data_IF_383433377573
#
_entry.id   IF_383433377573
#
_cell.length_a   1.000
_cell.length_b   1.000
_cell.length_c   1.000
_cell.angle_alpha   90.00
_cell.angle_beta   90.00
_cell.angle_gamma   90.00
#
_symmetry.space_group_name_H-M   'P 1'
#
loop_
_entity.id
_entity.type
_entity.pdbx_description
1 polymer ?
#
# COMPACT_ATOMS: atom_id res chain seq x y z
N UNK A 1 13.01 -40.09 8.63
CA UNK A 1 11.58 -39.96 7.74
C UNK A 1 11.83 -39.34 7.07
N UNK A 2 11.07 -40.16 6.21
CA UNK A 2 11.13 -40.01 4.63
C UNK A 2 11.32 -38.20 4.05
N UNK A 3 12.20 -37.82 3.26
CA UNK A 3 12.30 -36.72 2.60
C UNK A 3 11.28 -36.62 1.04
N UNK A 4 9.86 -36.62 1.13
CA UNK A 4 9.08 -36.81 0.39
C UNK A 4 8.16 -35.79 -0.01
N UNK A 5 8.43 -34.41 -0.32
CA UNK A 5 7.28 -33.76 -0.63
C UNK A 5 7.77 -32.70 -1.89
N UNK A 6 9.51 -32.92 -2.78
CA UNK A 6 10.00 -32.05 -3.66
C UNK A 6 9.39 -32.48 -5.28
N UNK A 7 9.08 -33.70 -5.05
CA UNK A 7 8.95 -34.44 -6.48
C UNK A 7 7.53 -33.92 -6.96
N UNK A 8 6.83 -33.95 -6.18
CA UNK A 8 5.38 -33.69 -6.46
C UNK A 8 5.09 -32.23 -6.95
N UNK A 9 5.73 -31.37 -6.00
CA UNK A 9 5.35 -30.03 -7.19
C UNK A 9 6.06 -29.67 -8.58
N UNK A 10 7.31 -30.74 -8.82
CA UNK A 10 8.18 -30.77 -9.71
C UNK A 10 6.69 -31.01 -10.91
N UNK A 11 5.98 -32.34 -10.68
CA UNK A 11 5.11 -32.30 -11.67
C UNK A 11 3.94 -31.37 -11.59
N UNK A 12 3.40 -30.55 -10.83
CA UNK A 12 2.28 -29.79 -10.98
C UNK A 12 3.14 -28.49 -11.88
N UNK A 13 4.07 -27.86 -11.65
CA UNK A 13 4.70 -26.97 -12.88
C UNK A 13 5.42 -27.40 -14.27
N UNK A 14 5.65 -28.81 -13.87
CA UNK A 14 5.42 -29.56 -15.66
C UNK A 14 4.13 -29.69 -15.93
N UNK A 15 3.53 -29.91 -15.28
CA UNK A 15 1.94 -29.95 -15.76
C UNK A 15 0.98 -28.49 -16.57
N UNK A 16 1.10 -27.67 -15.68
CA UNK A 16 1.34 -26.47 -15.80
C UNK A 16 1.85 -25.70 -16.92
N UNK A 17 3.05 -26.17 -16.93
CA UNK A 17 3.85 -25.96 -18.74
C UNK A 17 3.40 -26.32 -19.88
N UNK A 18 3.15 -27.64 -19.31
CA UNK A 18 2.56 -28.51 -20.71
C UNK A 18 1.30 -27.68 -21.41
N UNK A 19 0.07 -27.78 -19.93
CA UNK A 19 -1.77 -27.26 -20.37
C UNK A 19 -1.22 -25.70 -20.74
N UNK A 20 0.08 -24.85 -20.19
CA UNK A 20 0.20 -23.71 -20.90
C UNK A 20 0.60 -23.77 -22.66
N UNK A 21 1.64 -24.88 -23.06
CA UNK A 21 1.81 -25.13 -24.24
C UNK A 21 0.96 -25.49 -24.91
N UNK A 22 -0.03 -26.46 -24.74
CA UNK A 22 -0.98 -27.47 -25.29
C UNK A 22 -2.45 -25.79 -25.81
N UNK A 23 -2.20 -25.02 -24.96
CA UNK A 23 -3.39 -24.02 -24.93
C UNK A 23 -2.94 -22.92 -25.80
N UNK A 24 -1.28 -23.39 -26.32
CA UNK A 24 -1.05 -22.10 -27.48
C UNK A 24 -0.80 -22.92 -29.35
N UNK A 25 -1.36 -24.12 -28.73
CA UNK A 25 -1.01 -25.15 -29.74
C UNK A 25 -2.73 -24.91 -30.22
N UNK A 26 -3.11 -25.56 -29.14
CA UNK A 26 -4.99 -24.94 -29.56
C UNK A 26 -5.56 -23.71 -29.93
N UNK A 27 -4.91 -22.58 -29.50
CA UNK A 27 -5.33 -21.16 -30.25
C UNK A 27 -4.63 -21.38 -31.93
N UNK A 28 -3.23 -21.82 -32.12
CA UNK A 28 -2.83 -21.55 -33.57
C UNK A 28 -3.49 -22.76 -34.32
N UNK A 29 -4.28 -23.76 -34.15
CA UNK A 29 -5.22 -24.24 -34.27
C UNK A 29 -6.16 -24.14 -35.18
N UNK A 30 -7.12 -23.44 -34.08
CA UNK A 30 -8.15 -22.99 -34.15
C UNK A 30 -8.36 -21.79 -35.09
N UNK A 31 -7.21 -20.97 -35.03
CA UNK A 31 -6.90 -20.01 -36.24
C UNK A 31 -6.78 -20.30 -37.34
N UNK A 32 -6.00 -21.23 -37.92
CA UNK A 32 -5.50 -22.12 -38.86
C UNK A 32 -6.89 -22.75 -39.72
N UNK A 33 -7.59 -23.63 -38.27
CA UNK A 33 -8.87 -23.82 -39.03
C UNK A 33 -10.20 -22.98 -39.46
N UNK A 34 -9.83 -21.82 -38.73
CA UNK A 34 -10.77 -20.31 -39.03
C UNK A 34 -10.38 -19.61 -40.56
N UNK A 35 -8.90 -19.73 -40.78
CA UNK A 35 -8.39 -19.02 -42.46
C UNK A 35 -8.68 -20.30 -43.25
N UNK A 36 -8.40 -21.20 -42.86
CA UNK A 36 -8.40 -22.59 -44.03
C UNK A 36 -10.36 -22.46 -44.52
N UNK A 37 -11.21 -22.33 -43.70
CA UNK A 37 -12.58 -22.56 -44.03
C UNK A 37 -12.64 -21.20 -44.54
N UNK A 38 -12.35 -19.86 -44.21
CA UNK A 38 -12.86 -18.61 -44.90
C UNK A 38 -12.31 -18.93 -46.45
N UNK A 39 -10.69 -19.11 -46.40
CA UNK A 39 -10.25 -19.53 -47.60
C UNK A 39 -11.11 -20.14 -48.42
N UNK A 40 -11.39 -21.13 -48.31
CA UNK A 40 -12.35 -22.96 -48.69
C UNK A 40 -13.83 -21.64 -49.38
N UNK A 41 -14.38 -20.96 -48.44
CA UNK A 41 -15.46 -20.15 -48.35
C UNK A 41 -15.80 -19.54 -49.47
N UNK A 42 -13.85 -18.50 -49.84
CA UNK A 42 -14.23 -17.84 -51.01
C UNK A 42 -13.56 -18.62 -52.12
N UNK A 43 -12.53 -19.04 -52.19
CA UNK A 43 -12.49 -20.19 -53.33
C UNK A 43 -13.38 -20.61 -53.96
N UNK A 44 -14.71 -21.41 -52.86
CA UNK A 44 -15.69 -21.95 -53.73
C UNK A 44 -17.06 -20.95 -54.43
N UNK A 45 -16.62 -19.64 -54.16
CA UNK A 45 -17.53 -18.69 -54.25
C UNK A 45 -18.98 -18.72 -53.48
N UNK A 46 -19.01 -19.78 -52.16
CA UNK A 46 -20.37 -19.83 -51.43
C UNK A 46 -20.77 -19.05 -50.99
N UNK A 47 -22.47 -18.60 -51.04
CA UNK A 47 -23.00 -17.40 -50.37
C UNK A 47 -22.98 -16.76 -48.66
N UNK A 48 -22.42 -15.62 -49.17
CA UNK A 48 -22.36 -15.54 -47.53
C UNK A 48 -22.77 -15.52 -46.24
N UNK A 49 -24.00 -16.24 -46.21
CA UNK A 49 -24.44 -16.81 -45.10
C UNK A 49 -23.64 -18.52 -44.29
N UNK A 50 -22.76 -18.50 -45.60
CA UNK A 50 -21.35 -19.63 -45.21
C UNK A 50 -20.18 -18.72 -43.99
N UNK A 51 -19.99 -17.27 -44.49
CA UNK A 51 -19.29 -16.78 -43.53
C UNK A 51 -19.14 -17.01 -41.91
N UNK A 52 -21.14 -16.89 -41.66
CA UNK A 52 -21.31 -16.64 -40.56
C UNK A 52 -20.73 -17.90 -39.31
N UNK A 53 -20.59 -18.47 -40.10
CA UNK A 53 -20.58 -20.34 -38.85
C UNK A 53 -19.08 -20.09 -38.20
N UNK A 54 -17.90 -19.80 -39.50
CA UNK A 54 -16.34 -19.59 -39.06
C UNK A 54 -16.49 -18.08 -38.03
N UNK A 55 -16.84 -17.81 -38.25
CA UNK A 55 -17.09 -16.44 -37.47
C UNK A 55 -17.89 -16.31 -35.69
N UNK A 56 -18.63 -17.08 -35.79
CA UNK A 56 -19.34 -17.59 -34.68
C UNK A 56 -18.58 -18.78 -33.98
N UNK A 57 -18.28 -19.83 -34.40
CA UNK A 57 -16.95 -20.66 -33.76
C UNK A 57 -15.67 -19.33 -33.47
N UNK A 58 -15.20 -18.66 -33.93
CA UNK A 58 -14.13 -17.76 -33.53
C UNK A 58 -14.74 -16.72 -32.08
N UNK A 59 -16.30 -16.23 -32.39
CA UNK A 59 -16.25 -15.48 -31.52
C UNK A 59 -16.75 -16.30 -30.11
N UNK A 60 -16.94 -17.27 -30.19
CA UNK A 60 -17.44 -18.83 -28.86
C UNK A 60 -15.65 -18.84 -28.21
N UNK A 61 -14.90 -18.91 -29.07
CA UNK A 61 -13.83 -18.91 -28.61
C UNK A 61 -13.06 -18.11 -28.05
N UNK A 62 -13.27 -17.15 -28.66
CA UNK A 62 -13.14 -15.86 -27.83
C UNK A 62 -13.32 -15.06 -26.64
N UNK A 63 -14.68 -15.42 -26.57
CA UNK A 63 -15.55 -15.34 -25.22
C UNK A 63 -14.80 -17.13 -24.12
N UNK A 64 -14.99 -18.10 -24.70
CA UNK A 64 -14.47 -18.89 -23.97
C UNK A 64 -12.75 -18.87 -23.18
N UNK A 65 -12.39 -17.88 -24.08
CA UNK A 65 -11.00 -17.76 -23.32
C UNK A 65 -10.91 -16.42 -22.27
N UNK A 66 -12.20 -15.98 -23.01
CA UNK A 66 -12.18 -14.57 -21.83
C UNK A 66 -12.33 -15.11 -20.51
N UNK A 67 -13.28 -15.87 -20.51
CA UNK A 67 -13.76 -16.99 -19.47
C UNK A 67 -12.91 -17.65 -18.43
N UNK A 68 -11.82 -18.47 -19.24
CA UNK A 68 -10.84 -19.36 -18.72
C UNK A 68 -10.38 -18.21 -18.02
N UNK A 69 -9.52 -17.11 -19.29
CA UNK A 69 -8.32 -16.36 -18.56
C UNK A 69 -8.62 -14.99 -17.60
N UNK A 70 -9.98 -15.74 -16.60
CA UNK A 70 -9.97 -14.95 -15.61
C UNK A 70 -9.59 -14.65 -14.74
N UNK A 71 -9.11 -14.48 -14.23
CA UNK A 71 -8.37 -14.04 -12.98
C UNK A 71 -8.76 -14.27 -11.71
N UNK A 72 -8.02 -15.19 -10.74
CA UNK A 72 -8.77 -15.45 -9.55
C UNK A 72 -9.13 -14.23 -8.66
N UNK A 73 -10.59 -13.63 -8.38
CA UNK A 73 -10.56 -12.46 -7.37
C UNK A 73 -9.71 -12.28 -6.03
N UNK A 74 -8.77 -11.08 -6.18
CA UNK A 74 -8.23 -11.25 -4.16
C UNK A 74 -8.91 -10.49 -3.62
N UNK A 75 -9.37 -11.22 -2.37
CA UNK A 75 -9.94 -10.44 -0.95
C UNK A 75 -9.32 -10.20 -0.37
N UNK A 76 -9.29 -8.84 0.39
CA UNK A 76 -8.52 -8.49 1.81
C UNK A 76 -9.34 -9.44 3.08
N UNK A 77 -9.04 -10.49 3.47
CA UNK A 77 -9.94 -11.57 4.22
C UNK A 77 -10.50 -10.61 5.68
N UNK A 78 -8.75 -10.26 6.14
CA UNK A 78 -9.03 -9.25 7.11
C UNK A 78 -7.32 -8.42 7.20
N UNK A 79 -7.44 -6.93 8.36
CA UNK A 79 -6.47 -6.50 8.72
C UNK A 79 -5.93 -6.55 10.00
N UNK A 80 -4.65 -6.34 10.58
CA UNK A 80 -4.74 -5.65 11.58
C UNK A 80 -3.64 -4.40 11.76
N UNK A 81 -3.23 -3.67 12.70
CA UNK A 81 -2.60 -2.43 13.39
C UNK A 81 -2.04 -2.48 14.27
N UNK A 82 -0.75 -2.11 14.46
CA UNK A 82 -0.23 -2.58 15.76
C UNK A 82 -0.57 -1.09 16.72
N UNK A 83 -0.82 -1.06 17.87
CA UNK A 83 -0.82 -0.31 18.55
C UNK A 83 0.33 -0.42 19.60
N UNK A 84 0.99 0.81 20.03
CA UNK A 84 2.05 0.44 20.65
C UNK A 84 1.83 0.78 22.38
N UNK A 85 2.50 -0.09 22.94
CA UNK A 85 2.27 0.40 24.46
C UNK A 85 2.11 2.18 25.36
N UNK A 86 1.51 2.07 26.52
CA UNK A 86 1.39 3.46 26.59
C UNK A 86 2.67 3.92 27.30
N UNK A 87 3.78 3.08 27.48
CA UNK A 87 5.02 3.40 27.99
C UNK A 87 6.10 4.05 26.97
N UNK A 88 5.89 3.41 25.18
CA UNK A 88 6.38 4.29 24.54
C UNK A 88 6.06 5.35 24.01
N UNK A 89 4.54 6.29 24.44
CA UNK A 89 4.31 7.68 24.11
C UNK A 89 5.04 8.70 24.58
N UNK A 90 5.67 9.71 23.89
CA UNK A 90 6.19 10.77 23.81
C UNK A 90 5.63 12.35 23.50
N UNK A 91 4.97 12.49 24.79
CA UNK A 91 4.46 13.95 24.30
C UNK A 91 5.92 14.46 24.14
N UNK A 92 5.32 16.15 22.81
CA UNK A 92 5.95 17.31 22.68
C UNK A 92 6.79 17.73 23.65
N UNK A 93 6.26 18.03 24.58
CA UNK A 93 7.13 18.50 25.75
C UNK A 93 8.22 17.87 26.61
N UNK A 94 8.26 16.32 26.71
CA UNK A 94 9.28 15.58 26.67
C UNK A 94 10.24 15.15 25.88
N UNK A 95 9.79 15.25 24.54
CA UNK A 95 10.53 15.41 23.45
C UNK A 95 11.63 16.56 23.09
N UNK A 96 10.81 17.44 23.88
CA UNK A 96 11.93 18.87 23.52
C UNK A 96 13.16 18.67 24.70
N UNK A 97 12.46 18.32 25.65
CA UNK A 97 13.26 18.12 26.72
C UNK A 97 14.37 17.30 26.79
N UNK A 98 14.09 16.00 26.04
CA UNK A 98 14.98 14.78 25.59
C UNK A 98 15.72 15.63 25.12
N UNK A 99 15.19 16.40 23.55
CA UNK A 99 16.52 17.41 22.79
C UNK A 99 17.09 18.32 23.21
N UNK A 100 16.85 19.00 24.14
CA UNK A 100 17.96 19.90 24.95
C UNK A 100 18.92 19.23 25.67
N UNK A 101 18.54 18.18 25.83
CA UNK A 101 19.65 17.13 27.04
C UNK A 101 20.42 16.56 25.82
N UNK A 102 20.42 16.61 24.43
CA UNK A 102 21.89 15.72 23.82
C UNK A 102 22.61 16.57 23.09
N UNK A 103 23.98 16.53 23.41
CA UNK A 103 24.91 17.72 23.28
C UNK A 103 24.90 17.53 21.66
N UNK A 104 24.15 16.94 20.85
CA UNK A 104 24.26 17.00 19.79
C UNK A 104 23.53 17.76 18.87
N UNK A 105 22.50 18.66 19.79
CA UNK A 105 21.62 19.62 18.92
C UNK A 105 21.77 20.56 19.88
N UNK A 106 21.82 21.91 19.08
CA UNK A 106 21.66 23.46 19.58
C UNK A 106 20.43 24.00 19.70
N UNK A 107 20.19 24.80 19.84
CA UNK A 107 19.23 25.76 20.29
C UNK A 107 18.31 26.06 19.16
N UNK A 108 19.19 26.14 17.97
CA UNK A 108 18.33 26.52 16.62
C UNK A 108 18.32 24.95 16.24
N UNK A 109 18.58 23.81 16.05
CA UNK A 109 17.98 22.44 16.20
C UNK A 109 16.51 22.08 16.53
N UNK A 110 16.77 22.15 18.32
CA UNK A 110 15.51 22.44 19.29
C UNK A 110 14.66 23.15 18.66
N UNK A 111 14.53 24.39 18.32
CA UNK A 111 13.41 25.07 17.80
C UNK A 111 13.30 25.20 16.83
N UNK A 112 13.84 24.47 15.92
CA UNK A 112 13.08 23.67 14.45
C UNK A 112 12.55 22.78 14.75
N UNK A 113 12.79 21.91 15.72
CA UNK A 113 11.80 20.62 15.95
C UNK A 113 10.67 21.10 16.48
N UNK A 114 10.32 21.41 17.57
CA UNK A 114 9.43 22.22 18.09
C UNK A 114 8.61 22.83 17.17
N UNK A 115 9.41 23.48 16.61
CA UNK A 115 8.15 24.59 15.33
C UNK A 115 7.59 23.13 14.31
N UNK A 116 8.30 22.20 14.06
CA UNK A 116 7.77 21.41 13.07
C UNK A 116 6.57 20.32 14.02
N UNK A 117 7.34 20.05 15.12
CA UNK A 117 6.23 19.11 15.63
C UNK A 117 4.57 19.85 15.88
N UNK A 118 4.84 21.23 16.08
CA UNK A 118 3.51 22.49 16.20
C UNK A 118 2.47 22.07 14.88
N UNK A 119 3.62 22.31 13.77
CA UNK A 119 2.90 22.24 12.55
C UNK A 119 2.72 21.36 12.08
N UNK A 120 3.55 19.90 12.35
CA UNK A 120 2.72 18.50 11.51
C UNK A 120 1.33 18.30 11.47
N UNK A 121 0.75 18.45 12.83
CA UNK A 121 -0.65 17.70 12.31
C UNK A 121 -0.69 16.53 13.33
N UNK A 122 0.55 15.89 14.05
CA UNK A 122 0.56 14.89 15.13
C UNK A 122 0.14 15.99 16.68
N UNK A 123 0.03 14.75 17.30
CA UNK A 123 -0.69 15.06 18.95
C UNK A 123 0.31 14.40 19.76
N UNK A 124 -0.47 14.56 20.92
CA UNK A 124 0.55 14.78 22.20
C UNK A 124 0.81 12.83 22.66
N UNK A 125 -0.19 12.30 22.03
CA UNK A 125 -0.14 10.30 22.13
C UNK A 125 0.12 9.98 21.36
N UNK A 126 1.37 10.49 20.52
CA UNK A 126 2.21 9.58 19.15
C UNK A 126 3.39 8.68 20.47
N UNK A 127 3.99 8.32 19.18
CA UNK A 127 4.94 7.17 19.90
C UNK A 127 6.58 6.87 19.22
N UNK A 128 7.66 6.76 20.12
CA UNK A 128 8.71 6.45 19.49
C UNK A 128 9.23 4.68 19.62
N UNK A 129 10.15 4.14 19.35
CA UNK A 129 10.79 2.58 19.69
C UNK A 129 11.58 2.88 21.03
N UNK A 130 11.43 1.63 21.70
CA UNK A 130 12.09 1.51 22.67
C UNK A 130 13.97 2.51 22.97
N UNK A 131 14.43 2.38 21.26
CA UNK A 131 15.81 2.93 21.19
C UNK A 131 15.91 3.95 21.32
N UNK A 132 14.63 4.86 21.45
CA UNK A 132 15.02 6.06 21.36
C UNK A 132 14.74 7.44 22.79
N UNK A 133 14.69 6.35 23.61
CA UNK A 133 14.34 6.62 25.03
C UNK A 133 15.89 6.35 25.59
N UNK A 134 16.82 6.10 25.30
CA UNK A 134 18.19 6.28 25.87
C UNK A 134 18.56 7.93 25.73
N UNK A 135 19.05 7.74 26.32
CA UNK A 135 19.96 9.36 26.12
C UNK A 135 21.80 8.57 26.44
N UNK A 136 22.60 8.77 25.13
CA UNK A 136 21.73 9.03 23.77
C UNK A 136 20.90 8.00 23.36
N UNK A 137 20.36 8.14 22.44
CA UNK A 137 19.39 7.49 21.73
C UNK A 137 20.37 6.17 21.45
N UNK A 138 19.72 4.90 21.20
CA UNK A 138 20.52 3.72 20.73
C UNK A 138 20.22 3.43 19.66
N UNK A 139 20.27 3.66 18.31
CA UNK A 139 19.93 3.32 17.01
C UNK A 139 20.96 2.11 16.62
N UNK A 140 21.55 1.09 17.50
CA UNK A 140 22.29 -0.18 16.64
C UNK A 140 21.52 -0.83 16.19
N UNK A 141 22.04 -2.03 15.81
CA UNK A 141 21.27 -3.06 15.12
C UNK A 141 20.48 -4.13 15.93
N UNK A 142 20.86 -3.91 17.19
CA UNK A 142 19.90 -4.52 18.36
C UNK A 142 19.01 -4.45 18.59
N UNK A 143 18.80 -2.46 18.32
CA UNK A 143 17.88 -2.02 19.03
C UNK A 143 16.72 -2.28 17.61
N UNK A 144 17.21 -2.12 16.40
CA UNK A 144 16.38 -2.68 15.23
C UNK A 144 15.85 -3.81 15.18
N UNK A 145 16.72 -4.72 15.96
CA UNK A 145 16.01 -6.32 15.97
C UNK A 145 14.79 -6.18 16.63
N UNK A 146 15.37 -5.59 18.00
CA UNK A 146 14.22 -5.69 18.96
C UNK A 146 12.80 -4.66 18.52
N UNK A 147 13.13 -3.63 17.82
CA UNK A 147 11.38 -2.89 17.52
C UNK A 147 11.13 -3.79 16.20
N UNK A 148 11.62 -4.37 15.67
CA UNK A 148 10.98 -5.47 14.16
C UNK A 148 10.11 -6.80 15.07
N UNK A 149 11.23 -7.18 16.23
CA UNK A 149 9.90 -8.52 17.00
C UNK A 149 9.23 -7.53 17.58
N UNK A 150 9.14 -6.66 18.24
CA UNK A 150 7.79 -6.28 18.69
C UNK A 150 6.97 -5.72 18.09
N UNK A 151 6.96 -4.96 16.84
CA UNK A 151 5.61 -4.69 16.07
C UNK A 151 5.89 -5.70 15.04
N UNK A 152 6.32 -6.69 14.01
CA UNK A 152 5.93 -7.64 13.13
C UNK A 152 5.61 -8.75 14.00
N UNK A 153 6.01 -9.43 15.12
CA UNK A 153 5.22 -10.36 15.70
C UNK A 153 3.66 -10.51 16.44
N UNK A 154 4.14 -8.71 17.18
CA UNK A 154 2.42 -8.45 17.88
C UNK A 154 1.27 -8.29 16.67
N UNK A 155 2.07 -7.25 15.56
CA UNK A 155 0.48 -7.70 14.28
C UNK A 155 0.84 -8.91 13.41
N UNK A 156 1.22 -9.65 13.11
CA UNK A 156 1.09 -11.38 12.97
C UNK A 156 0.96 -12.11 13.65
N UNK A 157 0.95 -12.18 14.81
CA UNK A 157 0.01 -13.33 16.18
C UNK A 157 -1.46 -12.50 16.15
N UNK A 158 -1.65 -11.04 15.96
CA UNK A 158 -2.77 -10.44 15.93
C UNK A 158 -3.85 -10.79 14.99
N UNK A 159 -2.96 -11.05 13.62
CA UNK A 159 -3.55 -11.35 12.54
C UNK A 159 -4.09 -13.08 12.43
N UNK A 160 -3.12 -13.94 12.79
CA UNK A 160 -3.57 -15.27 12.73
C UNK A 160 -4.53 -15.25 14.00
N UNK A 161 -4.66 -14.68 14.94
CA UNK A 161 -5.51 -15.15 15.71
C UNK A 161 -7.20 -14.60 15.50
N UNK A 162 -7.42 -13.15 14.89
CA UNK A 162 -8.13 -12.75 14.51
C UNK A 162 -9.03 -13.44 13.40
N UNK A 163 -8.37 -13.79 12.57
CA UNK A 163 -8.56 -14.27 11.21
C UNK A 163 -8.78 -16.09 11.41
N UNK A 164 -8.19 -16.59 12.16
CA UNK A 164 -8.39 -17.91 12.53
C UNK A 164 -7.30 -18.76 11.77
N UNK A 165 -6.61 -17.88 11.07
CA UNK A 165 -5.78 -19.14 10.09
C UNK A 165 -4.72 -19.77 10.14
N UNK A 166 -4.12 -20.95 9.66
CA UNK A 166 -3.04 -21.51 10.43
C UNK A 166 -1.57 -20.62 9.80
N UNK A 167 -0.59 -20.84 10.42
CA UNK A 167 0.60 -20.47 9.54
C UNK A 167 1.34 -21.48 8.74
N UNK A 168 0.56 -22.85 8.83
CA UNK A 168 0.90 -23.29 7.83
C UNK A 168 0.08 -23.08 6.06
N UNK A 169 -1.30 -22.43 6.55
CA UNK A 169 -1.96 -22.22 5.12
C UNK A 169 -1.32 -21.09 4.59
N UNK A 170 -0.62 -20.05 5.23
CA UNK A 170 0.36 -18.82 3.89
C UNK A 170 1.00 -19.24 3.29
N UNK A 171 0.90 -19.63 1.72
CA UNK A 171 1.77 -19.71 0.69
C UNK A 171 2.71 -18.62 0.44
N UNK A 172 2.73 -17.23 0.60
CA UNK A 172 3.07 -15.60 0.37
C UNK A 172 3.06 -15.04 1.33
N UNK A 173 4.32 -14.83 1.76
CA UNK A 173 4.67 -13.63 2.52
C UNK A 173 5.53 -12.45 2.22
N UNK A 174 4.78 -10.84 2.10
CA UNK A 174 5.33 -9.96 2.11
C UNK A 174 5.76 -9.07 2.87
N UNK A 175 7.55 -8.62 3.48
CA UNK A 175 7.41 -7.87 4.31
C UNK A 175 8.32 -6.55 3.87
N UNK A 176 7.41 -5.28 4.38
CA UNK A 176 7.75 -3.94 3.72
C UNK A 176 8.34 -3.16 5.11
N UNK A 177 10.08 -2.82 4.96
CA UNK A 177 10.42 -1.82 5.73
C UNK A 177 11.32 -0.93 5.00
N UNK A 178 11.74 0.25 5.13
CA UNK A 178 12.53 1.21 4.36
C UNK A 178 13.76 1.70 5.03
N UNK A 179 13.77 1.76 6.59
CA UNK A 179 14.47 2.46 7.20
C UNK A 179 15.43 1.11 8.05
N UNK A 180 15.26 -0.07 7.54
CA UNK A 180 15.83 -1.20 8.10
C UNK A 180 15.94 -2.18 6.94
N UNK A 181 17.23 -2.51 6.94
CA UNK A 181 17.40 -3.71 5.75
C UNK A 181 18.95 -4.67 6.40
N UNK A 182 18.47 -6.30 6.97
CA UNK A 182 19.30 -6.88 8.03
C UNK A 182 19.59 -7.80 6.95
N UNK A 183 20.46 -8.92 7.04
CA UNK A 183 21.23 -9.82 6.72
C UNK A 183 21.19 -11.20 7.60
N UNK A 184 20.09 -12.18 7.76
CA UNK A 184 18.63 -12.44 6.58
C UNK A 184 17.93 -11.64 7.28
N UNK A 185 16.78 -11.58 5.58
CA UNK A 185 15.91 -10.52 5.87
C UNK A 185 14.68 -10.41 6.62
N UNK A 186 13.55 -9.47 6.49
CA UNK A 186 13.00 -9.24 8.15
C UNK A 186 11.68 -10.65 8.06
N UNK A 187 11.54 -10.72 6.54
CA UNK A 187 11.00 -11.74 5.95
C UNK A 187 10.99 -13.33 6.34
N UNK A 188 12.57 -13.49 6.51
CA UNK A 188 13.25 -14.71 6.91
C UNK A 188 13.10 -14.90 8.24
N UNK A 189 13.16 -14.11 9.24
CA UNK A 189 13.26 -13.68 10.71
C UNK A 189 11.36 -14.54 10.93
N UNK A 190 10.33 -13.80 10.25
CA UNK A 190 9.00 -14.19 10.64
C UNK A 190 8.94 -15.55 9.86
N UNK A 191 9.41 -16.04 8.61
CA UNK A 191 9.81 -17.57 8.31
C UNK A 191 9.98 -18.42 9.71
N UNK A 192 11.11 -18.42 10.10
CA UNK A 192 12.28 -19.30 11.38
C UNK A 192 11.38 -18.80 12.68
N UNK A 193 10.83 -17.56 12.60
CA UNK A 193 9.93 -17.72 14.68
C UNK A 193 9.48 -18.15 14.22
N UNK A 194 8.14 -18.45 13.13
CA UNK A 194 7.23 -19.29 13.43
C UNK A 194 6.91 -20.38 12.60
N UNK A 195 8.47 -20.97 11.87
CA UNK A 195 8.19 -22.36 11.31
C UNK A 195 7.10 -22.21 10.11
N UNK A 196 6.96 -21.25 9.24
CA UNK A 196 6.33 -21.30 8.33
C UNK A 196 5.81 -22.14 7.41
N UNK A 197 4.86 -22.75 6.43
CA UNK A 197 4.95 -23.92 5.53
C UNK A 197 6.29 -24.04 4.81
N UNK A 198 6.75 -25.58 4.49
CA UNK A 198 7.49 -25.60 3.28
C UNK A 198 7.12 -25.00 2.11
N UNK A 199 8.29 -24.59 1.52
CA UNK A 199 7.89 -23.70 0.14
C UNK A 199 7.38 -22.04 0.30
N UNK A 200 7.06 -21.67 1.33
CA UNK A 200 6.57 -20.88 1.54
C UNK A 200 7.25 -19.25 0.50
N UNK A 201 6.81 -18.56 -0.51
CA UNK A 201 6.82 -17.51 -1.13
C UNK A 201 7.37 -15.94 0.02
N UNK A 202 8.76 -16.12 0.01
CA UNK A 202 9.04 -15.06 0.97
C UNK A 202 9.81 -13.89 0.57
N UNK A 203 9.10 -12.48 0.89
CA UNK A 203 10.03 -11.56 -0.05
C UNK A 203 10.05 -10.28 0.93
N UNK A 204 10.97 -9.58 0.85
CA UNK A 204 11.50 -8.25 1.96
C UNK A 204 11.64 -7.21 0.95
N UNK A 205 10.82 -6.07 0.98
CA UNK A 205 10.22 -4.58 -0.21
C UNK A 205 11.11 -3.70 1.15
N UNK A 206 12.21 -3.14 0.16
CA UNK A 206 12.75 -1.94 0.79
C UNK A 206 13.14 -0.73 0.22
N UNK A 207 13.36 0.22 0.46
CA UNK A 207 13.61 1.50 0.24
C UNK A 207 12.39 2.25 -0.88
N UNK A 208 11.29 1.74 -0.23
CA UNK A 208 9.86 2.08 -0.96
C UNK A 208 9.18 3.62 -0.95
N UNK A 209 9.62 3.33 1.04
CA UNK A 209 8.98 4.63 1.41
C UNK A 209 7.79 4.67 1.86
N UNK A 210 6.60 5.47 2.29
CA UNK A 210 5.33 5.62 2.47
C UNK A 210 4.79 4.60 1.84
N UNK A 211 5.37 4.66 0.55
CA UNK A 211 4.10 3.81 -0.84
C UNK A 211 4.01 2.11 -0.73
N UNK A 212 4.80 1.85 -0.17
CA UNK A 212 5.61 0.36 0.13
C UNK A 212 4.35 -0.69 0.19
N UNK A 213 3.35 -0.69 1.22
CA UNK A 213 2.26 -1.53 1.28
C UNK A 213 1.41 -1.74 0.05
N UNK A 214 1.17 -0.26 -0.48
CA UNK A 214 0.18 -0.50 -1.80
C UNK A 214 0.16 -1.29 -3.05
N UNK A 215 2.23 -1.24 -2.80
CA UNK A 215 2.89 -1.93 -3.71
C UNK A 215 3.16 -3.00 -3.55
N UNK A 216 3.06 -3.43 -2.24
CA UNK A 216 3.08 -5.16 -1.50
C UNK A 216 1.87 -5.53 -2.21
N UNK A 217 1.04 -4.93 -2.16
CA UNK A 217 -0.66 -5.45 -2.22
C UNK A 217 -0.67 -5.47 -3.60
N UNK A 218 -0.35 -4.85 -5.13
CA UNK A 218 -0.09 -4.60 -6.08
C UNK A 218 0.88 -5.75 -6.41
N UNK A 219 2.02 -6.05 -5.92
CA UNK A 219 2.47 -7.41 -6.05
C UNK A 219 2.46 -8.79 -5.48
N UNK A 220 1.38 -8.95 -4.18
CA UNK A 220 0.65 -10.25 -3.92
C UNK A 220 -0.48 -10.24 -4.81
N UNK A 221 -0.69 -9.51 -5.56
CA UNK A 221 -2.16 -9.56 -6.32
C UNK A 221 -1.64 -10.18 -7.62
N UNK A 222 -0.42 -9.99 -7.56
CA UNK A 222 -0.14 -10.40 -9.39
C UNK A 222 0.53 -11.59 -9.14
N UNK A 223 1.21 -12.19 -7.84
CA UNK A 223 1.59 -13.25 -7.72
C UNK A 223 0.13 -14.16 -7.74
N UNK A 224 -0.80 -14.22 -7.30
CA UNK A 224 -1.94 -14.58 -7.39
C UNK A 224 -2.52 -14.82 -8.17
N UNK A 225 -2.48 -14.02 -9.21
CA UNK A 225 -3.18 -13.82 -10.53
C UNK A 225 -2.40 -15.05 -11.24
N UNK A 226 -1.30 -15.58 -10.96
CA UNK A 226 -0.23 -16.83 -11.01
C UNK A 226 -0.24 -18.13 -9.99
N UNK A 227 -0.90 -18.01 -9.07
CA UNK A 227 -0.61 -19.25 -7.64
C UNK A 227 -2.65 -19.10 -7.44
N UNK A 228 -3.21 -20.07 -7.92
CA UNK A 228 -4.48 -20.11 -7.11
C UNK A 228 -4.72 -20.66 -5.87
N UNK A 229 -6.03 -20.34 -5.31
CA UNK A 229 -5.98 -20.70 -3.93
C UNK A 229 -4.93 -20.78 -2.97
N UNK A 230 -4.69 -19.88 -2.97
CA UNK A 230 -3.27 -19.24 -1.99
C UNK A 230 -3.85 -17.97 -1.01
N UNK A 231 -2.93 -18.07 -0.01
CA UNK A 231 -3.00 -16.94 1.34
C UNK A 231 -1.47 -16.11 1.03
N UNK A 232 -1.72 -14.94 1.37
CA UNK A 232 -0.51 -13.96 1.52
C UNK A 232 -0.74 -13.32 2.45
N UNK A 233 0.58 -12.99 3.54
CA UNK A 233 0.13 -12.21 4.24
C UNK A 233 1.45 -10.83 4.31
N UNK A 234 0.85 -9.64 4.14
CA UNK A 234 1.77 -8.56 4.47
C UNK A 234 2.14 -7.94 5.54
N UNK A 235 3.34 -7.51 5.61
CA UNK A 235 3.80 -7.06 7.18
C UNK A 235 4.29 -5.87 6.52
N UNK A 236 3.89 -5.21 6.87
CA UNK A 236 4.13 -3.42 7.09
C UNK A 236 4.59 -2.95 8.34
N UNK A 237 5.82 -1.90 8.13
CA UNK A 237 6.69 -1.68 9.49
C UNK A 237 7.53 -0.73 9.38
N UNK A 238 8.13 0.00 9.78
CA UNK A 238 9.16 0.97 9.30
C UNK A 238 10.00 1.18 10.82
N UNK A 239 11.58 0.58 10.76
CA UNK A 239 12.15 0.91 11.88
C UNK A 239 12.74 1.94 12.01
N UNK A 240 12.39 2.42 13.17
CA UNK A 240 12.90 4.08 13.43
C UNK A 240 14.41 4.13 14.05
N UNK A 241 14.62 2.82 14.64
CA UNK A 241 15.84 2.84 15.71
C UNK A 241 16.82 3.27 14.89
N UNK A 242 16.78 2.77 13.59
CA UNK A 242 18.06 3.33 12.45
C UNK A 242 17.98 4.49 11.68
N UNK A 243 16.89 4.84 11.44
CA UNK A 243 16.80 6.11 11.08
C UNK A 243 16.75 7.15 11.48
N UNK A 244 17.10 7.15 12.67
CA UNK A 244 17.04 8.18 14.27
C UNK A 244 18.42 9.37 13.34
N UNK A 245 18.80 10.54 12.79
CA UNK A 245 19.46 11.13 12.55
C UNK A 245 20.16 12.28 13.61
N UNK A 246 21.49 11.79 14.22
CA UNK A 246 22.27 12.66 15.27
C UNK A 246 22.63 13.65 14.92
N UNK A 247 22.56 14.61 13.65
CA UNK A 247 22.84 15.73 12.82
C UNK A 247 22.24 16.74 13.35
N UNK A 248 22.61 18.25 12.36
CA UNK A 248 22.07 19.60 12.91
C UNK A 248 21.54 19.95 11.61
N UNK A 249 21.84 19.22 10.20
CA UNK A 249 20.77 19.71 8.90
C UNK A 249 19.66 19.46 8.93
N UNK A 250 19.06 20.65 8.85
CA UNK A 250 17.52 20.58 8.88
C UNK A 250 16.42 19.86 7.73
N UNK A 251 17.10 19.47 6.49
CA UNK A 251 16.37 18.44 5.46
C UNK A 251 16.19 17.38 6.54
N UNK A 252 17.61 16.93 6.49
CA UNK A 252 17.49 15.17 7.61
C UNK A 252 16.96 15.12 8.91
N UNK A 253 16.31 16.43 9.80
CA UNK A 253 15.76 16.68 10.69
C UNK A 253 14.73 16.29 11.04
N UNK A 254 13.53 16.16 9.98
CA UNK A 254 12.07 16.23 9.15
C UNK A 254 11.82 14.59 10.51
N UNK A 255 12.17 13.78 9.54
CA UNK A 255 11.84 12.38 10.30
C UNK A 255 11.68 12.33 11.68
N UNK A 256 13.06 12.88 12.62
CA UNK A 256 12.97 12.78 13.98
C UNK A 256 11.52 13.45 14.31
N UNK A 257 11.07 14.39 13.35
CA UNK A 257 10.02 15.22 14.11
C UNK A 257 8.34 14.30 13.90
N UNK A 258 8.37 13.71 12.46
CA UNK A 258 7.13 12.86 11.79
C UNK A 258 6.72 12.05 11.92
N UNK A 259 7.74 11.02 11.86
CA UNK A 259 7.86 9.40 11.95
C UNK A 259 7.85 8.90 13.14
N UNK A 260 6.30 7.67 13.66
CA UNK A 260 6.27 7.16 14.96
C UNK A 260 6.06 5.78 14.63
N UNK A 261 6.18 4.99 15.64
CA UNK A 261 6.23 3.64 15.28
C UNK A 261 4.83 2.97 15.00
N UNK A 262 4.83 2.16 14.06
CA UNK A 262 3.82 1.59 13.39
C UNK A 262 3.86 0.67 12.79
N UNK A 263 2.79 -0.24 12.35
CA UNK A 263 2.71 -1.83 11.71
C UNK A 263 1.23 -2.12 11.24
N UNK A 264 1.11 -2.77 10.31
CA UNK A 264 0.40 -3.50 10.07
C UNK A 264 0.40 -4.62 9.38
N UNK A 265 -0.54 -5.61 9.52
CA UNK A 265 -0.66 -7.32 9.05
C UNK A 265 -1.90 -7.51 8.25
N UNK A 266 -1.58 -7.47 6.76
CA UNK A 266 -3.17 -7.99 6.11
C UNK A 266 -2.82 -9.04 5.45
N UNK A 267 -4.14 -9.95 5.58
CA UNK A 267 -4.43 -11.37 5.11
C UNK A 267 -4.93 -10.65 3.72
N UNK A 268 -4.61 -11.45 2.65
CA UNK A 268 -4.85 -11.15 1.27
C UNK A 268 -5.14 -13.10 1.10
N UNK A 269 -6.69 -13.20 0.53
CA UNK A 269 -6.66 -14.23 -0.29
C UNK A 269 -7.47 -14.13 -1.11
N UNK A 270 -6.95 -15.36 -2.42
CA UNK A 270 -8.05 -15.98 -3.72
C UNK A 270 -8.28 -17.07 -3.61
N UNK A 271 -8.80 -17.53 -2.30
CA UNK A 271 -9.57 -18.72 -2.42
C UNK A 271 -10.72 -18.33 -2.54
N UNK A 272 -11.68 -19.09 -3.06
CA UNK A 272 -13.26 -18.90 -3.29
C UNK A 272 -14.01 -18.68 -1.90
N UNK A 273 -13.48 -19.57 -0.91
CA UNK A 273 -14.16 -19.76 0.48
C UNK A 273 -13.67 -18.12 1.16
N UNK A 274 -12.95 -16.82 0.80
CA UNK A 274 -12.55 -16.16 1.19
C UNK A 274 -13.56 -15.01 0.63
N UNK A 275 -14.38 -15.44 0.13
CA UNK A 275 -15.33 -14.34 -0.28
C UNK A 275 -16.63 -14.33 0.89
N UNK A 276 -16.65 -15.46 1.54
CA UNK A 276 -18.05 -15.16 2.15
C UNK A 276 -17.80 -14.68 3.70
N UNK A 277 -16.10 -14.39 3.76
CA UNK A 277 -15.87 -13.62 5.01
C UNK A 277 -14.84 -12.53 5.13
N UNK A 278 -14.17 -12.25 4.06
CA UNK A 278 -13.85 -11.34 3.51
C UNK A 278 -14.14 -9.85 3.70
N UNK A 279 -13.73 -8.67 4.56
CA UNK A 279 -14.19 -7.44 4.87
C UNK A 279 -13.88 -6.90 2.56
N UNK A 280 -13.04 -6.85 1.85
CA UNK A 280 -13.12 -6.22 1.15
C UNK A 280 -12.71 -7.59 -0.24
N UNK A 281 -12.75 -6.22 -1.30
CA UNK A 281 -12.57 -7.53 -3.18
C UNK A 281 -11.61 -6.37 -3.26
N UNK A 282 -10.35 -6.71 -3.71
CA UNK A 282 -9.61 -6.03 -4.28
C UNK A 282 -10.10 -5.60 -5.62
N UNK A 283 -9.91 -4.79 -6.27
CA UNK A 283 -11.01 -4.11 -7.73
C UNK A 283 -9.77 -3.78 -8.23
N UNK A 284 -8.82 -2.46 -8.27
CA UNK A 284 -8.07 -2.47 -9.03
C UNK A 284 -6.14 -1.87 -7.88
N UNK A 285 -5.41 -2.00 -8.66
CA UNK A 285 -4.05 -1.20 -8.61
C UNK A 285 -3.23 -0.92 -9.38
N UNK A 286 -3.07 0.71 -8.98
CA UNK A 286 -2.08 1.41 -10.01
C UNK A 286 -1.11 1.94 -9.64
N UNK A 287 -0.04 1.98 -10.17
CA UNK A 287 1.69 2.66 -9.64
C UNK A 287 2.01 3.58 -10.88
N UNK A 288 2.50 4.65 -10.07
CA UNK A 288 2.97 5.61 -11.18
C UNK A 288 4.10 5.52 -10.68
N UNK A 289 5.65 5.99 -11.37
CA UNK A 289 7.18 5.99 -11.19
C UNK A 289 7.14 7.41 -11.67
N UNK A 290 7.88 8.31 -10.59
CA UNK A 290 8.52 9.97 -11.30
C UNK A 290 9.85 10.47 -11.00
N UNK A 291 10.46 8.63 -10.60
CA UNK A 291 12.22 8.86 -10.82
C UNK A 291 13.03 8.99 -12.06
N UNK A 292 12.10 9.38 -12.77
CA UNK A 292 12.75 9.45 -14.13
C UNK A 292 13.55 10.84 -14.72
N UNK A 293 13.88 11.57 -13.90
CA UNK A 293 14.57 13.03 -13.74
C UNK A 293 15.28 13.05 -12.58
N UNK A 294 16.41 14.15 -12.38
CA UNK A 294 16.68 14.21 -10.82
C UNK A 294 15.59 15.03 -9.82
N UNK A 295 14.93 15.80 -10.28
CA UNK A 295 14.22 16.52 -9.15
C UNK A 295 13.04 15.57 -8.78
N UNK A 296 12.65 14.71 -9.56
CA UNK A 296 12.11 13.40 -8.90
C UNK A 296 13.29 12.75 -7.85
N UNK A 297 14.15 11.85 -8.57
CA UNK A 297 14.98 11.36 -7.68
C UNK A 297 15.71 11.58 -6.70
N UNK A 298 16.27 12.96 -6.72
CA UNK A 298 16.54 13.33 -5.00
C UNK A 298 15.47 14.23 -4.12
N UNK A 299 14.13 14.10 -4.84
CA UNK A 299 13.50 15.09 -3.84
C UNK A 299 12.98 14.03 -2.55
N UNK A 300 13.46 13.10 -2.54
CA UNK A 300 13.85 12.66 -1.10
C UNK A 300 14.48 11.06 -1.27
N UNK A 301 15.87 11.20 -0.35
CA UNK A 301 17.12 9.89 -0.49
C UNK A 301 17.87 10.27 0.72
N UNK A 302 18.27 8.80 0.90
CA UNK A 302 19.05 7.98 1.92
C UNK A 302 20.67 8.94 1.74
N UNK A 303 21.27 9.34 2.07
CA UNK A 303 22.81 10.43 2.13
C UNK A 303 23.22 10.65 3.52
N UNK A 304 24.36 11.18 3.27
CA UNK A 304 25.26 11.90 4.04
C UNK A 304 25.22 12.83 4.50
N UNK A 305 25.01 13.78 5.60
CA UNK A 305 25.07 15.22 5.83
C UNK A 305 26.72 15.58 5.53
N UNK A 306 27.00 16.69 6.08
CA UNK A 306 28.46 17.53 6.02
C UNK A 306 29.34 16.82 6.79
N UNK A 307 29.01 16.29 7.96
CA UNK A 307 29.75 15.55 8.84
C UNK A 307 29.94 14.26 8.91
N UNK A 308 29.28 13.49 7.41
CA UNK A 308 29.53 12.53 6.92
C UNK A 308 28.34 11.24 8.09
N UNK A 309 27.08 12.25 8.56
CA UNK A 309 26.18 11.43 9.33
C UNK A 309 24.95 11.32 8.30
N UNK A 310 24.86 9.60 8.34
CA UNK A 310 23.43 9.06 7.53
C UNK A 310 22.22 9.71 7.87
N UNK A 311 21.68 10.55 7.28
CA UNK A 311 20.10 10.14 7.38
C UNK A 311 19.22 10.33 6.25
N UNK A 312 18.03 10.95 6.08
CA UNK A 312 17.06 10.40 5.47
C UNK A 312 16.77 12.18 4.56
N UNK A 313 17.43 12.40 3.79
CA UNK A 313 17.18 14.49 3.06
C UNK A 313 16.12 14.17 2.34
N UNK A 314 15.19 14.98 2.79
CA UNK A 314 14.21 15.38 1.82
C UNK A 314 14.28 17.12 1.59
N UNK A 315 14.60 17.39 0.13
CA UNK A 315 14.77 18.44 -0.03
C UNK A 315 13.47 19.42 -0.58
N UNK A 316 13.89 20.51 -0.53
CA UNK A 316 12.30 21.77 -0.17
C UNK A 316 11.00 21.27 -1.75
N UNK A 317 11.56 20.77 -2.49
CA UNK A 317 10.73 20.78 -3.76
C UNK A 317 10.08 19.16 -3.66
N UNK A 318 9.79 18.75 -2.54
CA UNK A 318 9.37 17.13 -2.15
C UNK A 318 7.94 17.19 -2.11
N UNK A 319 6.97 18.55 -1.98
CA UNK A 319 5.43 18.73 -1.99
C UNK A 319 5.34 18.92 -3.41
N UNK A 320 6.11 19.69 -4.43
CA UNK A 320 5.58 20.06 -5.88
C UNK A 320 6.12 18.78 -6.57
N UNK A 321 6.95 18.07 -6.27
CA UNK A 321 7.35 15.93 -7.20
C UNK A 321 6.44 15.44 -6.48
N UNK A 322 5.50 15.48 -5.36
CA UNK A 322 4.91 14.45 -4.94
C UNK A 322 3.06 14.68 -5.81
N UNK A 323 2.77 16.66 -6.01
CA UNK A 323 2.12 16.71 -6.60
C UNK A 323 1.80 17.02 -8.15
N UNK A 324 2.70 16.70 -8.71
CA UNK A 324 2.89 16.45 -10.32
C UNK A 324 3.21 14.73 -10.40
N UNK A 325 3.72 14.15 -9.50
CA UNK A 325 3.27 12.42 -9.41
C UNK A 325 1.88 12.16 -9.34
N UNK A 326 1.09 13.03 -8.60
CA UNK A 326 -0.14 12.56 -8.32
C UNK A 326 -1.27 13.22 -9.85
N UNK A 327 -0.73 14.36 -10.17
CA UNK A 327 -1.57 15.14 -11.65
C UNK A 327 -1.31 13.98 -12.68
N UNK A 328 0.27 13.17 -12.73
CA UNK A 328 -0.19 12.34 -14.07
C UNK A 328 -0.61 11.04 -13.15
N UNK A 329 -0.74 10.12 -11.89
CA UNK A 329 -1.63 9.23 -11.54
C UNK A 329 -3.42 9.71 -11.78
N UNK A 330 -3.53 10.70 -11.72
CA UNK A 330 -5.38 10.83 -11.71
C UNK A 330 -5.84 10.42 -12.88
N UNK A 331 -5.28 10.93 -13.97
CA UNK A 331 -6.33 10.64 -15.41
C UNK A 331 -6.51 9.24 -15.64
N UNK A 332 -5.15 8.65 -15.30
CA UNK A 332 -5.50 6.68 -15.30
C UNK A 332 -6.52 6.21 -14.45
N UNK A 333 -6.10 6.39 -13.29
CA UNK A 333 -7.11 5.97 -12.28
C UNK A 333 -8.47 6.62 -12.56
N UNK A 334 -8.82 7.97 -12.96
CA UNK A 334 -9.89 8.27 -13.31
C UNK A 334 -10.29 7.40 -14.89
N UNK A 335 -9.41 7.60 -15.88
CA UNK A 335 -10.45 6.82 -16.76
C UNK A 335 -10.86 5.08 -16.64
N UNK A 336 -10.45 4.57 -15.67
CA UNK A 336 -11.49 3.24 -14.93
C UNK A 336 -12.59 3.74 -14.33
N UNK A 337 -12.68 4.21 -13.49
CA UNK A 337 -13.76 4.45 -12.17
C UNK A 337 -14.46 5.24 -12.70
N UNK A 338 -14.13 6.54 -13.40
CA UNK A 338 -14.85 8.15 -13.07
C UNK A 338 -15.95 7.45 -14.70
N UNK A 339 -17.49 7.91 -14.25
CA UNK A 339 -18.67 8.30 -14.82
C UNK A 339 -18.37 8.34 -15.99
N UNK A 340 -18.83 8.33 -17.58
CA UNK A 340 -18.52 8.60 -18.69
C UNK A 340 -18.72 10.10 -18.58
N UNK A 341 -19.28 10.64 -18.56
CA UNK A 341 -20.00 12.16 -18.15
C UNK A 341 -18.66 13.00 -17.41
N UNK A 342 -18.07 12.61 -16.08
CA UNK A 342 -16.97 13.16 -15.62
C UNK A 342 -15.80 13.28 -16.66
N UNK A 343 -15.58 11.43 -17.55
CA UNK A 343 -14.42 11.52 -18.49
C UNK A 343 -14.88 12.99 -19.91
N UNK A 344 -15.83 12.97 -20.23
CA UNK A 344 -15.94 13.60 -21.27
C UNK A 344 -16.02 15.40 -21.00
N UNK A 345 -16.23 15.93 -19.66
CA UNK A 345 -15.82 16.93 -18.71
C UNK A 345 -14.53 17.07 -18.91
N UNK A 346 -13.51 15.84 -18.69
CA UNK A 346 -12.44 16.08 -18.16
C UNK A 346 -11.40 15.99 -19.91
N UNK A 347 -12.51 15.63 -20.80
CA UNK A 347 -11.67 15.61 -22.31
C UNK A 347 -12.04 17.07 -22.81
N UNK A 348 -12.91 17.19 -22.79
CA UNK A 348 -13.76 18.68 -23.20
C UNK A 348 -12.96 19.88 -22.60
N UNK A 349 -12.27 19.76 -21.24
CA UNK A 349 -12.01 20.88 -20.52
C UNK A 349 -10.09 20.68 -21.24
N UNK A 350 -9.46 19.81 -21.41
CA UNK A 350 -8.33 19.64 -21.93
C UNK A 350 -8.25 19.77 -23.61
N UNK A 351 -8.90 19.65 -24.38
CA UNK A 351 -9.37 20.38 -25.75
C UNK A 351 -9.67 21.78 -25.67
N UNK A 352 -10.12 22.56 -24.82
CA UNK A 352 -10.80 23.76 -24.36
C UNK A 352 -9.50 24.81 -23.59
N UNK A 353 -8.27 23.79 -23.23
CA UNK A 353 -7.10 24.40 -22.39
C UNK A 353 -6.52 25.54 -22.87
N UNK A 354 -6.09 25.84 -24.69
CA UNK A 354 -5.71 26.95 -24.93
C UNK A 354 -6.70 28.06 -24.88
N UNK A 355 -7.77 27.78 -24.71
CA UNK A 355 -8.72 29.00 -24.59
C UNK A 355 -9.14 29.26 -22.74
N UNK A 356 -9.31 28.69 -22.18
CA UNK A 356 -9.30 28.40 -20.61
C UNK A 356 -8.45 28.96 -19.54
N UNK A 357 -7.25 28.48 -20.06
CA UNK A 357 -6.10 27.73 -18.88
C UNK A 357 -6.57 27.12 -17.74
N UNK A 358 -7.89 26.62 -17.83
CA UNK A 358 -7.89 25.74 -16.52
C UNK A 358 -8.10 24.32 -17.29
N UNK A 359 -7.44 23.65 -16.33
CA UNK A 359 -8.24 22.19 -16.96
C UNK A 359 -9.27 21.67 -15.60
N UNK A 360 -10.18 20.87 -15.95
CA UNK A 360 -11.19 20.61 -14.89
C UNK A 360 -10.85 19.30 -14.41
N UNK A 361 -11.17 19.39 -12.74
CA UNK A 361 -10.92 18.49 -12.11
C UNK A 361 -11.64 17.21 -11.99
N UNK A 362 -11.68 15.79 -12.24
CA UNK A 362 -12.97 15.11 -12.11
C UNK A 362 -13.05 15.05 -10.86
N UNK A 363 -14.47 14.79 -10.53
CA UNK A 363 -15.31 14.60 -9.23
C UNK A 363 -14.77 13.48 -8.99
N UNK A 364 -13.68 12.46 -7.96
CA UNK A 364 -13.66 11.03 -7.62
C UNK A 364 -14.72 10.64 -6.79
N UNK A 365 -15.62 11.91 -5.83
CA UNK A 365 -16.59 11.27 -5.14
C UNK A 365 -17.53 10.13 -6.02
N UNK A 366 -17.82 10.64 -7.35
CA UNK A 366 -18.84 9.69 -7.81
C UNK A 366 -18.39 8.29 -8.33
N UNK A 367 -17.09 8.12 -7.94
CA UNK A 367 -16.65 6.66 -7.91
C UNK A 367 -16.14 6.32 -6.94
N UNK A 368 -15.51 6.75 -5.60
CA UNK A 368 -15.18 6.45 -4.59
C UNK A 368 -16.16 7.42 -3.25
N UNK A 369 -16.23 6.16 -2.34
CA UNK A 369 -16.87 6.71 -1.11
C UNK A 369 -16.01 7.15 -0.21
N UNK A 370 -14.62 6.37 0.19
CA UNK A 370 -14.22 6.86 0.85
C UNK A 370 -12.57 7.14 0.80
N UNK A 371 -11.57 8.17 0.99
CA UNK A 371 -10.45 8.25 0.47
C UNK A 371 -9.37 7.69 1.96
N UNK A 372 -7.99 7.12 1.57
CA UNK A 372 -6.99 7.21 2.56
C UNK A 372 -6.40 7.63 1.57
N UNK A 373 -5.35 8.73 2.35
CA UNK A 373 -4.41 9.71 1.68
C UNK A 373 -3.05 9.44 2.59
N UNK A 374 -1.47 10.07 1.76
CA UNK A 374 -0.16 10.15 2.77
C UNK A 374 -0.63 10.53 3.99
N UNK A 375 -0.58 10.25 5.29
CA UNK A 375 -0.43 10.77 6.40
C UNK A 375 0.75 11.31 6.85
N UNK A 376 1.87 11.67 5.85
CA UNK A 376 3.07 12.25 6.36
C UNK A 376 3.00 13.58 7.00
N UNK A 377 2.03 14.67 6.58
CA UNK A 377 1.63 15.30 8.07
C UNK A 377 0.41 16.52 7.02
N UNK A 378 -0.20 17.29 7.79
CA UNK A 378 -1.08 18.00 7.53
C UNK A 378 -1.39 18.82 6.78
N UNK A 379 -0.34 19.20 6.01
CA UNK A 379 0.25 20.01 4.81
C UNK A 379 -0.26 19.45 3.59
N UNK A 380 0.70 17.74 3.53
CA UNK A 380 0.54 16.81 2.48
C UNK A 380 -0.93 16.37 2.64
N UNK A 381 -1.82 15.99 4.00
CA UNK A 381 -2.93 15.82 3.38
C UNK A 381 -3.67 16.85 2.61
N UNK A 382 -3.78 18.26 3.60
CA UNK A 382 -4.26 19.27 2.55
C UNK A 382 -4.42 19.17 1.51
N UNK A 383 -3.45 19.44 0.98
CA UNK A 383 -2.50 19.84 -0.11
C UNK A 383 -3.16 18.37 -1.65
N UNK A 384 -3.45 17.20 -1.13
CA UNK A 384 -3.95 16.18 -1.52
C UNK A 384 -5.16 16.22 -1.52
N UNK A 385 -5.92 16.66 -0.47
CA UNK A 385 -7.23 17.08 -0.64
C UNK A 385 -7.54 18.23 -1.73
N UNK A 386 -7.11 19.06 -1.58
CA UNK A 386 -7.51 20.20 -2.14
C UNK A 386 -7.05 19.92 -4.05
N UNK A 387 -5.80 19.35 -4.12
CA UNK A 387 -5.70 18.60 -5.97
C UNK A 387 -6.81 17.68 -5.77
N UNK A 388 -7.95 17.23 -5.38
CA UNK A 388 -8.95 16.19 -5.85
C UNK A 388 -10.04 17.28 -5.34
N UNK A 389 -10.33 18.25 -5.02
CA UNK A 389 -11.11 18.97 -4.74
C UNK A 389 -12.28 18.00 -3.79
N UNK A 390 -11.33 17.68 -2.67
CA UNK A 390 -12.19 16.97 -1.71
C UNK A 390 -12.40 17.85 -0.29
N UNK A 391 -13.17 17.32 0.63
CA UNK A 391 -13.59 18.03 1.56
C UNK A 391 -13.11 17.96 3.07
N UNK A 392 -13.34 18.30 4.22
CA UNK A 392 -13.07 18.03 5.61
C UNK A 392 -13.08 16.61 6.09
N UNK A 393 -14.47 16.23 5.30
CA UNK A 393 -15.17 14.86 5.57
C UNK A 393 -14.44 13.72 5.21
N UNK A 394 -13.88 14.23 3.91
CA UNK A 394 -13.18 13.35 3.19
C UNK A 394 -11.55 12.72 3.19
N UNK A 395 -10.90 14.33 4.45
CA UNK A 395 -9.67 13.91 4.67
C UNK A 395 -9.56 13.84 6.25
N UNK A 396 -10.88 13.39 6.91
CA UNK A 396 -10.93 13.17 8.33
C UNK A 396 -9.66 12.10 8.57
N UNK A 397 -10.24 10.70 8.47
CA UNK A 397 -9.60 9.57 8.62
C UNK A 397 -7.95 10.14 8.77
N UNK A 398 -7.45 10.20 7.48
CA UNK A 398 -5.64 11.03 7.50
C UNK A 398 -5.06 11.66 8.56
N UNK A 399 -6.11 12.83 9.05
CA UNK A 399 -5.73 13.91 9.28
C UNK A 399 -5.95 13.52 11.09
N UNK A 400 -7.19 13.03 11.39
CA UNK A 400 -7.18 12.04 13.02
C UNK A 400 -5.99 10.89 13.35
N UNK A 401 -5.88 9.93 12.08
CA UNK A 401 -4.77 9.09 11.74
C UNK A 401 -3.36 10.04 12.51
N UNK A 402 -3.02 10.93 11.20
CA UNK A 402 -2.16 11.34 11.67
C UNK A 402 -1.44 12.46 13.08
N UNK A 403 -3.36 12.84 13.49
CA UNK A 403 -2.72 13.58 14.98
C UNK A 403 -2.71 11.96 15.93
N UNK A 404 -3.20 10.95 16.44
CA UNK A 404 -3.52 9.98 17.46
C UNK A 404 -2.34 9.40 17.00
N UNK A 405 -1.23 9.15 16.25
CA UNK A 405 -0.34 8.00 16.08
C UNK A 405 0.87 8.52 15.06
N UNK A 406 0.58 9.83 14.92
CA UNK A 406 2.15 9.89 13.72
C UNK A 406 1.87 9.55 12.27
N UNK A 407 2.97 9.79 11.80
CA UNK A 407 3.54 8.75 10.58
C UNK A 407 4.08 8.06 10.61
N UNK A 408 3.30 6.14 10.48
CA UNK A 408 3.40 5.14 10.42
C UNK A 408 4.24 4.59 9.20
N UNK A 409 4.64 5.70 8.39
CA UNK A 409 5.55 4.75 6.72
C UNK A 409 4.11 4.16 6.23
N UNK A 410 4.53 3.21 5.51
CA UNK A 410 3.51 2.32 4.81
C UNK A 410 2.66 1.56 5.39
N UNK A 411 2.19 1.81 6.78
CA UNK A 411 1.07 1.32 7.25
C UNK A 411 0.21 2.13 7.45
N UNK A 412 0.34 3.59 7.47
CA UNK A 412 -0.67 4.80 7.99
C UNK A 412 -1.65 4.30 7.11
N UNK A 413 -2.08 4.19 5.77
CA UNK A 413 -3.22 3.92 4.61
C UNK A 413 -4.23 2.67 5.86
N UNK A 414 -3.88 1.96 6.72
CA UNK A 414 -4.67 0.85 7.09
C UNK A 414 -5.06 1.53 8.54
N UNK A 415 -4.28 2.45 8.95
CA UNK A 415 -5.04 3.20 9.94
C UNK A 415 -6.24 3.97 10.05
N UNK A 416 -5.96 4.35 8.81
CA UNK A 416 -7.26 5.47 8.03
C UNK A 416 -8.15 4.19 8.03
N UNK A 417 -7.85 3.21 7.50
CA UNK A 417 -8.83 2.36 7.01
C UNK A 417 -9.59 1.77 8.70
N UNK A 418 -9.05 1.62 9.20
CA UNK A 418 -9.55 1.08 10.76
C UNK A 418 -10.19 2.07 11.18
N UNK A 419 -10.12 3.54 10.92
CA UNK A 419 -10.50 4.67 11.60
C UNK A 419 -12.27 4.65 10.67
N UNK A 420 -12.08 4.66 10.15
CA UNK A 420 -13.51 4.57 8.74
C UNK A 420 -14.07 3.32 9.53
N UNK A 421 -13.61 1.98 9.43
CA UNK A 421 -14.08 1.10 10.17
C UNK A 421 -14.97 1.19 11.45
N UNK A 422 -14.17 1.84 12.19
CA UNK A 422 -14.30 2.01 14.07
C UNK A 422 -15.56 3.34 13.73
N UNK A 423 -15.39 3.84 12.96
CA UNK A 423 -16.36 4.95 13.04
C UNK A 423 -18.20 3.90 12.23
N UNK A 424 -17.40 3.07 11.59
CA UNK A 424 -18.67 2.11 10.90
C UNK A 424 -18.89 2.94 9.64
N UNK A 425 -18.44 3.64 8.60
CA UNK A 425 -19.03 4.86 7.64
C UNK A 425 -18.33 3.87 6.71
N UNK A 426 -17.39 2.53 6.78
CA UNK A 426 -17.91 2.11 5.52
C UNK A 426 -18.65 0.67 5.38
N UNK A 427 -19.92 1.57 4.48
CA UNK A 427 -21.11 0.12 4.08
C UNK A 427 -20.84 -0.76 3.01
N UNK A 428 -21.48 -2.14 2.69
CA UNK A 428 -21.27 -2.95 1.93
C UNK A 428 -21.56 -2.12 0.63
N UNK A 429 -20.58 -2.64 -0.46
CA UNK A 429 -20.64 -1.94 -1.59
C UNK A 429 -19.81 -0.31 -1.96
N UNK A 430 -19.48 -0.10 -0.52
CA UNK A 430 -18.62 1.24 -1.00
C UNK A 430 -17.35 0.59 -1.51
N UNK A 431 -17.16 1.74 -1.83
CA UNK A 431 -15.52 1.77 -2.75
C UNK A 431 -14.63 2.66 -1.70
N UNK A 432 -13.35 2.17 -1.32
CA UNK A 432 -12.36 2.81 -0.94
C UNK A 432 -11.20 2.68 -1.45
N UNK A 433 -10.93 4.08 -1.71
CA UNK A 433 -9.38 4.34 -2.37
C UNK A 433 -8.47 4.49 -1.55
N UNK A 434 -7.24 3.85 -1.54
CA UNK A 434 -5.81 4.41 -0.45
C UNK A 434 -4.91 4.95 -1.81
N UNK A 435 -4.47 6.04 -1.32
CA UNK A 435 -3.62 6.36 -2.28
C UNK A 435 -2.13 6.57 -1.02
N UNK A 436 -1.13 5.61 -1.85
CA UNK A 436 0.11 5.61 -1.09
C UNK A 436 1.34 6.58 -1.99
N UNK A 437 1.88 7.28 -1.26
CA UNK A 437 3.36 8.05 -1.85
C UNK A 437 4.65 8.05 -1.43
N UNK A 438 5.87 7.67 -2.21
CA UNK A 438 6.58 7.49 -1.19
C UNK A 438 8.39 8.15 -2.35
N UNK A 439 9.33 7.36 -1.68
CA UNK A 439 10.24 8.13 -2.28
C UNK A 439 10.69 7.49 -3.95
N UNK A 440 11.79 8.46 -4.50
CA UNK A 440 12.03 8.19 -6.04
C UNK A 440 10.45 8.33 -6.59
N UNK A 441 9.61 9.24 -6.58
CA UNK A 441 8.45 9.33 -6.62
C UNK A 441 7.36 8.55 -7.04
N UNK A 442 6.74 7.92 -6.02
CA UNK A 442 5.97 7.15 -6.32
C UNK A 442 4.39 7.44 -6.04
N UNK A 443 3.84 7.03 -7.21
CA UNK A 443 1.74 7.22 -6.69
C UNK A 443 1.14 5.78 -6.37
N UNK A 444 1.38 5.16 -5.68
CA UNK A 444 -0.06 3.63 -5.59
C UNK A 444 -1.08 3.98 -5.76
N UNK A 445 -2.13 3.63 -6.10
CA UNK A 445 -3.59 3.94 -5.86
C UNK A 445 -3.86 2.10 -5.53
N UNK A 446 -4.57 1.86 -4.27
CA UNK A 446 -5.17 0.37 -3.98
C UNK A 446 -6.24 1.21 -3.86
N UNK A 447 -7.66 0.31 -4.57
CA UNK A 447 -8.93 0.39 -4.73
C UNK A 447 -9.41 -0.61 -4.31
N UNK A 448 -10.48 -0.89 -3.15
CA UNK A 448 -11.45 -1.95 -2.72
C UNK A 448 -12.77 -1.94 -2.26
N UNK A 449 -13.76 -2.82 -2.87
CA UNK A 449 -14.91 -2.96 -2.43
C UNK A 449 -15.13 -3.66 -1.05
N UNK A 450 -15.96 -2.62 -0.44
CA UNK A 450 -16.21 -3.67 0.96
C UNK A 450 -17.93 -4.78 0.42
N UNK A 451 -17.17 -5.71 0.98
CA UNK A 451 -17.95 -6.54 0.59
C UNK A 451 -18.70 -7.96 1.28
N UNK A 452 -18.81 -7.22 2.87
CA UNK A 452 -19.52 -7.48 4.15
C UNK A 452 -20.39 -6.57 5.01
N UNK A 453 -20.69 -6.09 5.74
CA UNK A 453 -21.15 -5.17 6.34
C UNK A 453 -20.01 -4.81 7.90
N UNK A 454 -19.21 -4.04 7.55
CA UNK A 454 -18.30 -3.82 9.01
C UNK A 454 -18.81 -3.18 10.56
N UNK A 455 -19.10 -4.08 11.62
CA UNK A 455 -20.00 -3.73 12.44
C UNK A 455 -18.74 -4.29 13.66
N UNK A 456 -18.71 -3.18 15.00
CA UNK A 456 -18.12 -3.24 16.15
C UNK A 456 -16.37 -3.36 16.17
N UNK A 457 -16.26 -3.04 14.75
CA UNK A 457 -14.29 -2.60 14.53
C UNK A 457 -14.04 -1.19 15.62
N UNK A 458 -15.14 -0.69 16.00
CA UNK A 458 -14.99 0.60 17.05
C UNK A 458 -14.44 -0.45 18.35
N UNK A 459 -14.48 -1.82 18.68
CA UNK A 459 -14.56 -2.42 19.70
C UNK A 459 -12.80 -3.27 20.00
N UNK A 460 -12.07 -2.95 18.50
CA UNK A 460 -11.20 -3.42 18.24
C UNK A 460 -9.81 -3.02 17.27
N UNK A 461 -9.07 -3.66 17.75
CA UNK A 461 -7.82 -2.74 16.92
C UNK A 461 -7.63 -1.48 16.84
N UNK A 462 -6.56 -0.82 16.57
CA UNK A 462 -5.61 0.46 17.29
C UNK A 462 -6.67 1.58 17.96
N UNK A 463 -7.51 2.11 17.78
CA UNK A 463 -9.01 2.83 17.32
C UNK A 463 -9.67 2.73 18.65
N UNK A 464 -9.68 1.62 19.47
CA UNK A 464 -10.86 0.76 20.50
C UNK A 464 -10.98 1.99 21.63
N UNK A 465 -9.70 2.45 22.27
CA UNK A 465 -9.65 2.71 23.28
C UNK A 465 -9.87 4.15 22.96
N UNK A 466 -10.36 4.80 21.81
CA UNK A 466 -9.92 6.37 21.61
C UNK A 466 -11.03 6.55 20.21
N UNK A 467 -11.43 5.87 19.93
CA UNK A 467 -12.21 6.24 18.60
C UNK A 467 -13.56 7.26 18.71
N UNK A 468 -14.30 7.03 20.07
CA UNK A 468 -15.30 7.63 20.26
C UNK A 468 -14.68 9.60 20.30
N UNK A 469 -13.76 9.63 20.49
CA UNK A 469 -13.48 10.93 21.21
C UNK A 469 -12.85 11.92 20.16
N UNK A 470 -12.71 10.97 18.53
CA UNK A 470 -12.49 11.65 17.52
C UNK A 470 -13.64 11.93 16.49
N UNK A 471 -13.55 12.62 15.80
CA UNK A 471 -12.72 13.62 15.38
C UNK A 471 -12.68 14.98 16.31
N UNK A 472 -11.32 15.64 16.35
CA UNK A 472 -10.78 16.58 17.02
C UNK A 472 -10.63 17.77 15.84
N UNK A 473 -10.61 18.69 16.30
CA UNK A 473 -10.24 20.32 15.48
C UNK A 473 -8.71 20.43 15.61
N UNK A 474 -8.12 19.88 14.39
CA UNK A 474 -6.56 20.14 14.47
C UNK A 474 -6.06 21.53 14.03
N UNK A 475 -5.64 22.29 14.76
CA UNK A 475 -5.32 23.53 14.68
C UNK A 475 -4.63 24.02 13.51
#
# INVERSE_FOLDING_TARGET
MEKKPIILDSYKLLWKQVSSTLMEILKVLVLLLFFTMESSIILQNLQPMFHIVPFSVLLIYFISLAYISKTSPVYVVDFTCFKPPNCLRVPFTAYIEHARMLDFFDDKSVSFISKILQLSGLGEQTYFPPGLFYMPPKSGHKEAINEVHLILFSVFEDLLSKTNISRQDIDILIVNCSGFCPNPSLSSIIVNKYALKEGVKSYTISGMGCSANSLAVDMARNIMCTHDNSNAVILSTEILSTGWYPGRERPFMILNCIFRVGGAAILLSNKKEAKRHAKYKLLWTLRTQGAFDDEGYYSAYRDEDSSGITGVRLNGDVLQVAGDTLRTHMPVLGGRFLPLIEKLRFVRSVLMYKRSKEIYIPNFKRAFQHFCFPATGKSVVRETAKRLQLGDRDMEAALMTLHRFGNQSSASLWYELAYLEGKERVKKGDKVWQLGMGTGPKCNSVVMECIRPILGEALIGPWADTINTYPLTIP
#
